data_IF_834781334583
#
_entry.id   IF_834781334583
#
_cell.length_a   1.000
_cell.length_b   1.000
_cell.length_c   1.000
_cell.angle_alpha   90.00
_cell.angle_beta   90.00
_cell.angle_gamma   90.00
#
_symmetry.space_group_name_H-M   'P 1'
#
loop_
_entity.id
_entity.type
_entity.pdbx_description
1 polymer ?
#
# COMPACT_ATOMS: atom_id res chain seq x y z
N UNK A 1 4.74 9.26 7.58
CA UNK A 1 3.48 8.22 7.72
C UNK A 1 3.28 7.98 5.99
N UNK A 2 3.59 9.43 5.52
CA UNK A 2 3.60 9.83 4.31
C UNK A 2 3.83 9.36 3.04
N UNK A 3 4.48 8.78 2.91
CA UNK A 3 5.46 7.59 1.97
C UNK A 3 4.61 6.37 1.72
N UNK A 4 4.11 5.91 2.65
CA UNK A 4 3.20 4.77 2.48
C UNK A 4 2.02 4.89 1.37
N UNK A 5 1.26 6.24 1.51
CA UNK A 5 0.03 6.73 1.11
C UNK A 5 0.51 6.88 0.05
N UNK A 6 1.72 7.67 -0.34
CA UNK A 6 2.07 8.30 -2.13
C UNK A 6 2.39 6.76 -2.70
N UNK A 7 3.39 6.11 -2.05
CA UNK A 7 2.97 4.70 -2.88
C UNK A 7 2.06 4.08 -3.19
N UNK A 8 1.28 3.95 -1.93
CA UNK A 8 -0.50 3.20 -2.77
C UNK A 8 -0.83 3.98 -3.64
N UNK A 9 -0.92 5.19 -3.73
CA UNK A 9 -1.39 5.69 -4.76
C UNK A 9 -1.30 5.70 -6.14
N UNK A 10 0.39 5.98 -6.05
CA UNK A 10 1.03 5.44 -7.60
C UNK A 10 0.82 3.57 -7.95
N UNK A 11 0.74 3.04 -7.09
CA UNK A 11 0.19 1.49 -7.47
C UNK A 11 -0.90 1.68 -7.72
N UNK A 12 -1.83 2.25 -7.22
CA UNK A 12 -3.51 2.05 -7.61
C UNK A 12 -3.50 3.05 -8.26
N UNK A 13 -3.19 3.79 -9.02
CA UNK A 13 -3.26 5.03 -10.07
C UNK A 13 -1.92 4.72 -11.23
N UNK A 14 -1.59 3.56 -11.82
CA UNK A 14 -0.49 3.64 -12.92
C UNK A 14 -0.84 4.38 -14.01
N UNK A 15 -2.12 4.41 -14.01
CA UNK A 15 -1.96 5.20 -15.42
C UNK A 15 -1.65 6.87 -15.46
N UNK A 16 -1.64 7.86 -14.27
CA UNK A 16 -0.83 8.51 -13.71
C UNK A 16 0.82 8.56 -13.35
N UNK A 17 1.13 7.28 -13.31
CA UNK A 17 2.39 7.15 -12.55
C UNK A 17 3.35 7.02 -14.10
N UNK A 18 4.56 7.80 -14.13
CA UNK A 18 5.66 7.76 -14.94
C UNK A 18 6.41 6.43 -14.88
N UNK A 19 6.67 6.41 -16.14
CA UNK A 19 7.84 4.80 -16.07
C UNK A 19 8.85 4.93 -15.18
N UNK A 20 8.56 3.53 -14.55
CA UNK A 20 9.76 3.43 -13.52
C UNK A 20 9.13 3.74 -12.37
N UNK A 21 8.22 4.95 -11.69
CA UNK A 21 7.63 5.44 -10.12
C UNK A 21 6.76 4.09 -10.03
N UNK A 22 6.19 3.11 -10.36
CA UNK A 22 5.23 2.07 -10.14
C UNK A 22 6.39 0.94 -9.31
N UNK A 23 7.59 0.89 -10.00
CA UNK A 23 8.49 -0.37 -9.30
C UNK A 23 9.40 0.46 -8.43
N UNK A 24 9.50 1.42 -8.55
CA UNK A 24 10.17 2.36 -7.18
C UNK A 24 9.02 2.10 -6.01
N UNK A 25 8.26 2.56 -5.95
CA UNK A 25 6.75 2.51 -5.04
C UNK A 25 6.70 1.33 -3.99
N UNK A 26 6.64 0.42 -5.31
CA UNK A 26 6.79 -1.39 -4.74
C UNK A 26 7.81 -1.64 -3.93
N UNK A 27 9.13 -1.09 -4.24
CA UNK A 27 10.03 -1.35 -3.68
C UNK A 27 10.41 -0.76 -2.31
N UNK A 28 9.98 0.68 -2.29
CA UNK A 28 9.89 1.47 -1.34
C UNK A 28 8.73 0.87 -0.05
N UNK A 29 7.88 0.33 -0.25
CA UNK A 29 6.57 -0.73 0.69
C UNK A 29 7.61 -1.41 0.95
N UNK A 30 8.33 -2.60 -0.22
CA UNK A 30 8.82 -3.74 -0.08
C UNK A 30 9.58 -3.34 1.65
N UNK A 31 10.89 -2.52 1.09
CA UNK A 31 11.67 -2.17 2.43
C UNK A 31 10.99 -1.81 3.99
N UNK A 32 10.18 -0.87 3.71
CA UNK A 32 9.29 -0.35 4.85
C UNK A 32 8.58 -1.57 5.56
N UNK A 33 8.00 -2.24 4.91
CA UNK A 33 7.37 -3.80 5.08
C UNK A 33 8.77 -4.77 6.17
N UNK A 34 9.69 -4.76 5.68
CA UNK A 34 11.00 -5.78 5.93
C UNK A 34 11.57 -4.63 7.12
N UNK A 35 11.64 -3.70 7.11
CA UNK A 35 12.11 -2.91 8.00
C UNK A 35 10.89 -2.76 9.41
N UNK A 36 10.90 -4.20 10.37
CA UNK A 36 10.28 -4.44 11.56
C UNK A 36 10.49 -3.43 12.38
N UNK A 37 11.16 -1.82 12.19
CA UNK A 37 10.98 -0.51 12.90
C UNK A 37 9.73 0.45 13.46
N UNK A 38 8.71 0.04 11.79
CA UNK A 38 7.68 0.81 11.60
C UNK A 38 6.60 0.25 12.72
N UNK A 39 6.40 1.00 13.48
CA UNK A 39 5.16 0.60 14.08
C UNK A 39 3.80 0.57 13.09
N UNK A 40 3.63 -0.20 12.20
CA UNK A 40 2.53 -0.58 11.24
C UNK A 40 1.38 -0.59 11.93
N UNK A 41 0.10 -0.43 12.07
CA UNK A 41 -1.11 -0.92 12.14
C UNK A 41 -0.90 -2.49 11.36
N UNK A 42 -1.93 -3.42 12.35
CA UNK A 42 -1.34 -4.69 12.11
C UNK A 42 -2.83 -4.73 10.91
N UNK A 43 -4.09 -4.15 10.73
CA UNK A 43 -4.71 -4.40 9.84
C UNK A 43 -4.11 -3.99 8.20
N UNK A 44 -2.81 -2.35 8.49
CA UNK A 44 -2.09 -2.25 7.26
C UNK A 44 -1.28 -3.04 6.58
N UNK A 45 -0.60 -3.61 7.65
CA UNK A 45 0.54 -4.65 7.49
C UNK A 45 0.16 -5.96 6.83
N UNK A 46 -1.33 -6.38 7.45
CA UNK A 46 -2.20 -7.41 6.68
C UNK A 46 -2.34 -7.06 5.13
N UNK A 47 -2.86 -6.18 4.61
CA UNK A 47 -2.92 -5.82 3.65
C UNK A 47 -1.76 -5.48 2.20
N UNK A 48 -0.98 -4.75 3.13
CA UNK A 48 0.56 -4.57 2.44
C UNK A 48 1.23 -5.82 1.94
N UNK A 49 1.46 -6.82 3.01
CA UNK A 49 1.67 -8.46 2.62
C UNK A 49 0.76 -8.80 1.88
N UNK A 50 -0.47 -8.92 1.75
CA UNK A 50 -1.28 -9.29 0.48
C UNK A 50 -1.64 -8.66 -0.75
N UNK A 51 -0.64 -7.56 -0.31
CA UNK A 51 -0.88 -7.05 -1.94
C UNK A 51 -1.85 -6.05 -2.22
N UNK A 52 -2.85 -6.06 -1.29
CA UNK A 52 -4.12 -5.61 -1.28
C UNK A 52 -3.81 -3.70 -1.22
N UNK A 53 -3.28 -3.35 -2.24
CA UNK A 53 -2.53 -1.74 -2.29
C UNK A 53 -3.95 -1.05 -2.21
N UNK A 54 -5.09 -1.00 -2.74
CA UNK A 54 -6.46 -0.40 -2.61
C UNK A 54 -7.21 -0.40 -1.40
N UNK A 55 -7.04 -1.75 -0.82
CA UNK A 55 -7.65 -1.92 0.18
C UNK A 55 -6.42 -0.96 1.23
N UNK A 56 -5.61 -0.73 1.51
CA UNK A 56 -4.49 0.29 2.08
C UNK A 56 -4.71 1.48 2.31
N UNK A 57 -4.93 1.89 0.64
CA UNK A 57 -5.44 3.16 0.61
C UNK A 57 -6.61 4.02 1.15
N UNK A 58 -7.56 2.99 1.03
CA UNK A 58 -9.09 3.25 1.50
C UNK A 58 -8.94 3.28 2.65
N UNK A 59 -8.19 2.17 3.48
CA UNK A 59 -8.56 2.32 5.37
C UNK A 59 -7.57 3.09 5.70
N UNK A 60 -6.37 3.80 5.22
CA UNK A 60 -4.95 4.97 5.39
C UNK A 60 -6.59 6.56 5.15
N UNK A 61 -7.12 6.66 4.14
CA UNK A 61 -8.30 7.74 4.42
C UNK A 61 -8.88 7.48 5.52
N UNK A 62 -9.17 6.93 6.55
CA UNK A 62 -9.91 6.49 7.38
C UNK A 62 -11.35 5.53 6.97
N UNK A 63 -11.56 5.32 5.70
CA UNK A 63 -12.41 4.81 5.43
C UNK A 63 -12.69 3.03 5.17
N UNK A 64 -13.94 2.15 5.65
CA UNK A 64 -13.90 1.16 5.95
C UNK A 64 -13.37 0.46 4.62
N UNK A 65 -12.67 -0.58 4.36
CA UNK A 65 -12.31 -1.40 2.92
C UNK A 65 -13.75 -2.36 2.95
N UNK A 66 -14.31 -2.55 1.60
CA UNK A 66 -15.38 -3.57 1.73
C UNK A 66 -14.88 -4.92 1.90
N UNK A 67 -15.01 -5.51 2.74
CA UNK A 67 -15.04 -6.92 3.34
C UNK A 67 -15.42 -7.76 1.94
N UNK A 68 -14.63 -8.65 1.43
CA UNK A 68 -15.30 -9.48 0.27
C UNK A 68 -14.40 -9.98 -0.71
N UNK A 69 -12.65 -9.13 -1.01
CA UNK A 69 -11.65 -9.71 -2.19
C UNK A 69 -10.52 -9.41 -1.79
N UNK A 70 -9.91 -10.38 -0.94
CA UNK A 70 -8.55 -10.75 -0.99
C UNK A 70 -8.38 -11.62 -1.87
N UNK A 71 -7.96 -11.07 -2.85
CA UNK A 71 -7.48 -11.66 -4.45
C UNK A 71 -6.64 -12.79 -3.74
N UNK A 72 -7.41 -13.87 -5.05
CA UNK A 72 -7.16 -15.66 -4.66
C UNK A 72 -5.84 -15.59 -5.77
#
# INVERSE_FOLDING_TARGET
>A
MDKIKVCLQTITNPEDAKSGELLDALKILDSILSENTMNLHPQLKHFLEKRSYQKALIWMDGEVPEKGTCGT
#
